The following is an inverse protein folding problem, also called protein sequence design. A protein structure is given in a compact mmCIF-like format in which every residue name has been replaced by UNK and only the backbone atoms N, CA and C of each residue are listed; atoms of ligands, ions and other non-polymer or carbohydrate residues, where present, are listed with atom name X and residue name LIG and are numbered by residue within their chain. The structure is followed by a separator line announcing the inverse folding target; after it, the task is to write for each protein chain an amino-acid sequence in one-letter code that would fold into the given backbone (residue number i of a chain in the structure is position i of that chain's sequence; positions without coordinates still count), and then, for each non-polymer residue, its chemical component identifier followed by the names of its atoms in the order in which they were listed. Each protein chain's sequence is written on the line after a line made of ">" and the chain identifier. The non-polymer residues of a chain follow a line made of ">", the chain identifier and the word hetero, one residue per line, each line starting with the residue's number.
data_IF_828688865915
#
_entry.id   IF_828688865915
#
_cell.length_a   1.000
_cell.length_b   1.000
_cell.length_c   1.000
_cell.angle_alpha   90.00
_cell.angle_beta   90.00
_cell.angle_gamma   90.00
#
_symmetry.space_group_name_H-M   'P 1'
#
loop_
_entity.id
_entity.type
_entity.pdbx_description
1 polymer ?
#
# COMPACT_ATOMS: atom_id res chain seq x y z
N UNK A 1 -11.98 -15.69 -17.01
CA UNK A 1 -11.65 -15.24 -16.04
C UNK A 1 -10.07 -15.51 -15.91
N UNK A 2 -8.88 -14.76 -16.19
CA UNK A 2 -7.96 -15.37 -16.64
C UNK A 2 -6.46 -15.86 -14.93
N UNK A 3 -7.33 -15.82 -14.11
CA UNK A 3 -6.59 -16.12 -12.85
C UNK A 3 -5.59 -15.00 -12.23
N UNK A 4 -5.99 -13.90 -12.74
CA UNK A 4 -5.36 -12.61 -12.34
C UNK A 4 -6.16 -11.41 -11.42
N UNK A 5 -5.65 -10.95 -10.69
CA UNK A 5 -6.70 -10.34 -9.79
C UNK A 5 -5.87 -8.98 -10.08
N UNK A 6 -6.22 -7.67 -10.52
CA UNK A 6 -5.97 -6.47 -10.24
C UNK A 6 -6.45 -5.69 -9.32
N UNK A 7 -5.56 -4.53 -8.83
CA UNK A 7 -6.13 -3.79 -7.75
C UNK A 7 -6.48 -2.30 -8.58
N UNK A 8 -7.85 -1.45 -8.04
CA UNK A 8 -8.43 -0.53 -8.81
C UNK A 8 -8.66 0.53 -7.80
N UNK A 9 -7.80 1.74 -7.50
CA UNK A 9 -8.44 2.69 -7.04
C UNK A 9 -9.73 3.75 -7.39
N UNK A 10 -10.91 3.56 -6.52
CA UNK A 10 -11.80 3.96 -7.16
C UNK A 10 -11.87 5.19 -5.95
N UNK A 11 -12.03 6.99 -6.82
CA UNK A 11 -12.64 7.77 -6.39
C UNK A 11 -14.01 8.44 -6.72
N UNK A 12 -14.92 9.34 -6.08
CA UNK A 12 -15.64 9.59 -6.24
C UNK A 12 -16.09 11.25 -5.80
N UNK A 13 -16.39 11.78 -6.85
CA UNK A 13 -16.63 13.66 -6.18
C UNK A 13 -18.37 14.02 -5.83
N UNK A 14 -18.98 12.57 -6.57
CA UNK A 14 -20.66 13.03 -6.20
C UNK A 14 -21.06 12.27 -5.92
N UNK A 15 -20.79 11.55 -4.47
CA UNK A 15 -21.61 10.78 -3.75
C UNK A 15 -21.94 9.35 -3.98
N UNK A 16 -20.68 8.84 -5.27
CA UNK A 16 -20.84 7.64 -5.65
C UNK A 16 -21.66 7.70 -7.01
N UNK A 17 -22.06 8.37 -7.41
CA UNK A 17 -23.08 8.28 -9.13
C UNK A 17 -22.20 8.21 -10.04
N UNK A 18 -20.54 8.85 -9.77
CA UNK A 18 -19.45 8.65 -10.55
C UNK A 18 -18.48 8.37 -10.12
N UNK A 19 -17.39 7.82 -11.23
CA UNK A 19 -16.36 7.42 -10.62
C UNK A 19 -15.12 7.42 -11.46
N UNK A 20 -14.17 7.90 -11.12
CA UNK A 20 -12.76 7.65 -11.76
C UNK A 20 -11.94 6.57 -11.42
N UNK A 21 -11.26 6.07 -12.24
CA UNK A 21 -10.58 4.91 -11.60
C UNK A 21 -9.10 4.44 -11.89
N UNK A 22 -8.14 4.41 -10.89
CA UNK A 22 -6.88 4.19 -11.37
C UNK A 22 -6.42 2.76 -10.93
N UNK A 23 -5.67 2.28 -12.05
CA UNK A 23 -5.00 1.24 -11.54
C UNK A 23 -3.64 1.16 -10.35
N UNK A 24 -3.47 0.45 -9.54
CA UNK A 24 -2.72 0.21 -8.72
C UNK A 24 -1.56 -0.84 -8.87
N UNK A 25 -2.18 -1.81 -10.04
CA UNK A 25 -1.26 -2.72 -10.31
C UNK A 25 -2.22 -3.26 -11.58
N UNK A 26 -1.23 -3.53 -12.25
CA UNK A 26 -1.09 -4.18 -14.06
C UNK A 26 -0.51 -5.32 -14.46
N UNK A 27 -1.00 -6.27 -15.12
CA UNK A 27 0.02 -7.01 -15.87
C UNK A 27 0.72 -7.91 -14.62
N UNK A 28 -0.53 -7.94 -13.70
CA UNK A 28 0.40 -9.13 -12.63
C UNK A 28 0.34 -10.80 -13.34
N UNK A 29 1.65 -11.18 -13.46
CA UNK A 29 1.73 -12.58 -13.49
C UNK A 29 0.92 -13.71 -12.93
N UNK A 30 0.02 -14.48 -13.58
CA UNK A 30 -0.61 -15.31 -13.50
C UNK A 30 0.20 -16.53 -12.39
N UNK A 31 -1.21 -16.68 -11.45
CA UNK A 31 -0.75 -17.15 -9.97
C UNK A 31 -0.35 -16.59 -9.29
N UNK A 32 0.43 -15.28 -9.15
CA UNK A 32 0.41 -14.30 -8.68
C UNK A 32 -0.77 -13.67 -8.18
N UNK A 33 -1.56 -13.82 -6.75
CA UNK A 33 -2.91 -13.04 -6.78
C UNK A 33 -2.45 -11.65 -6.10
N UNK A 34 -3.36 -10.29 -6.02
CA UNK A 34 -3.29 -9.23 -5.27
C UNK A 34 -5.20 -9.32 -4.38
N UNK A 35 -4.89 -9.99 -3.26
CA UNK A 35 -6.25 -10.11 -2.56
C UNK A 35 -6.08 -9.18 -1.09
N UNK A 36 -7.78 -9.02 -0.83
CA UNK A 36 -7.70 -8.28 0.30
C UNK A 36 -7.32 -6.97 0.50
N UNK A 37 -7.28 -6.25 -0.19
CA UNK A 37 -7.30 -4.87 -0.20
C UNK A 37 -7.28 -3.68 1.00
N UNK A 38 -7.04 -3.21 1.51
CA UNK A 38 -7.36 -2.50 3.00
C UNK A 38 -6.26 -1.09 3.02
N UNK A 39 -7.15 -0.24 3.56
CA UNK A 39 -7.17 0.81 4.03
C UNK A 39 -6.81 1.51 5.07
N UNK A 40 -5.58 1.21 5.60
CA UNK A 40 -5.02 1.56 7.07
C UNK A 40 -5.78 2.76 8.07
N UNK A 41 -6.99 2.83 8.73
CA UNK A 41 -7.29 3.79 9.80
C UNK A 41 -6.40 4.22 10.56
N UNK A 42 -6.51 6.16 10.21
CA UNK A 42 -5.65 7.01 10.85
C UNK A 42 -4.21 6.95 10.37
N UNK A 43 -3.69 6.61 8.85
CA UNK A 43 -2.21 6.94 8.14
C UNK A 43 -1.82 8.07 8.09
N UNK A 44 -0.92 8.49 7.73
CA UNK A 44 -0.54 9.71 7.13
C UNK A 44 -0.77 9.33 5.55
N UNK A 45 -1.51 10.34 4.88
CA UNK A 45 -1.33 10.24 3.79
C UNK A 45 0.03 10.46 3.14
N UNK A 46 -0.12 9.52 2.13
CA UNK A 46 1.03 8.70 1.39
C UNK A 46 1.64 7.36 2.47
N UNK A 47 1.70 7.12 3.33
CA UNK A 47 2.08 6.39 4.17
C UNK A 47 0.95 5.50 4.44
N UNK A 48 1.75 3.86 3.49
CA UNK A 48 0.17 2.80 3.94
C UNK A 48 -0.78 2.77 3.14
N UNK A 49 -1.11 3.93 1.94
CA UNK A 49 -2.70 4.98 1.99
C UNK A 49 -3.64 3.17 1.50
N UNK A 50 -2.93 2.10 0.94
CA UNK A 50 -3.61 0.64 0.18
C UNK A 50 -2.48 0.02 0.99
N UNK A 51 -2.76 -1.87 1.85
CA UNK A 51 -2.02 -2.09 2.15
C UNK A 51 -2.92 -3.51 1.53
N UNK A 52 -2.26 -4.72 0.79
CA UNK A 52 -2.94 -5.75 0.48
C UNK A 52 -2.25 -7.26 0.29
N UNK A 53 -2.55 -8.13 0.24
CA UNK A 53 -1.86 -9.61 0.34
C UNK A 53 -1.65 -10.03 -0.95
N UNK A 54 -0.27 -9.91 -1.07
CA UNK A 54 0.14 -10.65 -2.66
C UNK A 54 0.75 -12.06 -2.43
N UNK A 55 0.44 -12.65 -3.30
CA UNK A 55 0.94 -14.16 -3.76
C UNK A 55 0.01 -15.61 -3.83
N UNK A 56 0.31 -16.53 -3.23
CA UNK A 56 -0.59 -18.02 -3.37
C UNK A 56 -1.78 -17.53 -2.57
N UNK A 57 -2.87 -17.80 -3.35
CA UNK A 57 -3.95 -17.19 -1.89
C UNK A 57 -5.35 -18.21 -2.55
N UNK A 58 -5.50 -19.37 -1.91
CA UNK A 58 -6.50 -20.37 -2.04
C UNK A 58 -7.67 -20.39 -0.95
N UNK A 59 -7.16 -20.23 0.50
CA UNK A 59 -8.20 -19.94 1.29
C UNK A 59 -7.59 -19.01 2.23
N UNK A 60 -8.59 -18.44 2.95
CA UNK A 60 -7.75 -17.19 4.25
C UNK A 60 -7.77 -17.98 5.60
N UNK A 61 -8.21 -19.34 5.63
CA UNK A 61 -7.80 -20.41 6.74
C UNK A 61 -7.26 -21.21 6.67
N UNK A 62 -6.53 -21.97 7.78
CA UNK A 62 -5.99 -23.52 7.47
C UNK A 62 -4.49 -23.38 6.50
N UNK A 63 -3.88 -22.38 6.97
CA UNK A 63 -2.09 -21.53 6.02
C UNK A 63 -2.40 -21.97 4.45
N UNK A 64 -3.88 -22.10 4.34
CA UNK A 64 -3.78 -22.85 2.47
C UNK A 64 -4.04 -21.17 1.84
N UNK A 65 -2.54 -20.40 1.81
CA UNK A 65 -1.90 -18.96 1.31
C UNK A 65 -0.77 -19.07 1.80
N UNK A 66 0.33 -18.14 1.21
CA UNK A 66 1.62 -18.05 0.99
C UNK A 66 1.94 -16.46 0.46
N UNK A 67 1.52 -15.20 0.74
CA UNK A 67 1.73 -14.27 0.99
C UNK A 67 2.48 -13.43 1.44
N UNK A 68 2.55 -12.17 0.72
CA UNK A 68 3.78 -10.66 1.68
C UNK A 68 2.52 -9.80 1.62
N UNK A 69 2.72 -8.77 2.80
CA UNK A 69 2.34 -7.81 2.61
C UNK A 69 3.02 -6.53 1.78
N UNK A 70 1.98 -6.52 0.48
CA UNK A 70 2.48 -4.77 0.02
C UNK A 70 2.02 -4.03 0.15
N UNK A 71 2.33 -2.77 -0.29
CA UNK A 71 1.54 -1.14 -0.39
C UNK A 71 2.07 -0.58 -1.58
N UNK A 72 1.60 0.62 -1.97
CA UNK A 72 2.36 1.01 -3.26
C UNK A 72 4.21 2.06 -3.10
N UNK A 73 4.27 1.80 -4.03
CA UNK A 73 5.89 2.52 -3.23
C UNK A 73 5.83 4.31 -3.43
N UNK A 74 6.24 4.65 -2.11
CA UNK A 74 6.16 6.49 -1.71
C UNK A 74 7.09 6.61 -3.02
N UNK A 75 6.67 7.46 -4.02
CA UNK A 75 7.12 8.66 -4.43
C UNK A 75 7.34 9.42 -3.07
N UNK A 76 8.78 9.69 -3.03
CA UNK A 76 9.59 11.05 -1.62
C UNK A 76 8.52 12.18 -2.83
N UNK A 77 7.89 12.46 -2.04
CA UNK A 77 7.68 14.38 -1.96
C UNK A 77 8.70 14.58 -1.36
N UNK A 78 9.18 15.13 -1.88
CA UNK A 78 11.05 16.39 -1.44
C UNK A 78 10.63 17.21 -0.19
N UNK A 79 11.42 17.47 0.64
CA UNK A 79 11.77 18.34 1.80
C UNK A 79 11.40 17.33 3.62
N UNK A 80 12.55 16.55 3.62
CA UNK A 80 12.77 16.03 4.79
C UNK A 80 13.48 17.43 5.44
N UNK A 81 13.07 18.41 5.91
CA UNK A 81 13.87 18.66 6.69
C UNK A 81 14.96 18.06 7.34
N UNK A 82 16.37 18.33 7.70
CA UNK A 82 17.05 17.56 8.29
C UNK A 82 16.82 19.03 9.55
N UNK A 83 16.29 18.05 10.82
CA UNK A 83 16.56 18.22 12.22
C UNK A 83 17.66 17.92 12.70
N UNK A 84 18.80 18.98 12.26
CA UNK A 84 20.03 19.02 13.10
C UNK A 84 19.33 18.52 14.79
N UNK A 85 19.82 18.03 14.99
CA UNK A 85 20.19 17.19 16.63
C UNK A 85 20.95 17.97 16.92
N UNK A 86 21.27 19.32 17.31
CA UNK A 86 22.65 20.03 18.11
C UNK A 86 22.76 19.53 19.56
N UNK A 87 23.35 18.71 19.28
CA UNK A 87 23.97 17.84 20.57
C UNK A 87 25.04 19.28 21.31
N UNK A 88 24.42 19.95 22.25
CA UNK A 88 25.38 20.79 23.28
C UNK A 88 26.24 20.07 23.70
N UNK A 89 27.13 20.99 23.85
CA UNK A 89 28.49 20.52 24.41
C UNK A 89 28.25 19.44 25.38
N UNK A 90 29.05 18.00 25.72
CA UNK A 90 29.60 17.72 27.03
C UNK A 90 30.57 18.61 27.88
N UNK A 91 30.66 19.12 29.14
CA UNK A 91 31.41 19.24 30.04
C UNK A 91 32.45 18.25 30.44
N UNK A 92 33.51 18.78 30.19
CA UNK A 92 34.84 18.08 30.58
C UNK A 92 34.72 18.12 32.07
N UNK A 93 35.09 17.00 32.14
CA UNK A 93 36.17 16.51 33.99
C UNK A 93 37.26 15.22 33.44
#
# INVERSE_FOLDING_TARGET
>A
MDGVFELFKYTTSDHGQSWESEALTENTPRGLLNVRPMVPRHHKKGVFDVVWMRGRYEFYADERYNTSLVFPKMEKTGEEEERDFNTSGSPAI
#
